data_IF_410750460159
#
_entry.id   IF_410750460159
#
_cell.length_a   1.000
_cell.length_b   1.000
_cell.length_c   1.000
_cell.angle_alpha   90.00
_cell.angle_beta   90.00
_cell.angle_gamma   90.00
#
_symmetry.space_group_name_H-M   'P 1'
#
loop_
_entity.id
_entity.type
_entity.pdbx_description
1 polymer ?
#
# COMPACT_ATOMS: atom_id res chain seq x y z
N UNK A 1 15.04 -14.02 62.57
CA UNK A 1 14.49 -13.72 61.88
C UNK A 1 14.32 -13.04 61.68
N UNK A 2 14.73 -12.07 60.18
CA UNK A 2 15.20 -11.14 59.08
C UNK A 2 14.30 -11.15 57.95
N UNK A 3 13.18 -10.38 57.75
CA UNK A 3 12.28 -10.35 56.86
C UNK A 3 13.19 -9.73 55.99
N UNK A 4 12.91 -10.26 54.75
CA UNK A 4 13.64 -9.57 53.20
C UNK A 4 13.57 -8.34 53.00
N UNK A 5 13.79 -7.59 52.81
CA UNK A 5 13.28 -6.18 52.01
C UNK A 5 12.92 -6.58 50.73
N UNK A 6 11.82 -6.00 50.28
CA UNK A 6 11.19 -6.16 49.24
C UNK A 6 12.00 -5.15 48.04
N UNK A 7 12.12 -5.55 46.65
CA UNK A 7 13.11 -4.40 46.39
C UNK A 7 11.45 -3.34 45.72
N UNK A 8 12.19 -2.22 45.88
CA UNK A 8 11.31 -1.13 45.29
C UNK A 8 11.56 -1.12 44.03
N UNK A 9 11.28 -0.98 43.15
CA UNK A 9 11.22 -1.21 41.55
C UNK A 9 11.55 0.34 41.22
N UNK A 10 12.39 0.75 41.13
CA UNK A 10 12.88 2.34 40.48
C UNK A 10 12.71 2.35 39.15
N UNK A 11 11.76 2.94 38.59
CA UNK A 11 11.46 3.38 37.81
C UNK A 11 12.37 4.03 37.35
N UNK A 12 12.68 4.43 35.85
CA UNK A 12 13.87 5.15 35.17
C UNK A 12 12.66 6.51 35.21
N UNK A 13 13.24 7.95 35.27
CA UNK A 13 12.75 8.82 35.40
C UNK A 13 11.94 8.96 34.22
N UNK A 14 10.88 10.16 34.00
CA UNK A 14 10.50 10.10 32.70
C UNK A 14 11.33 10.63 31.44
N UNK A 15 12.58 11.40 31.82
CA UNK A 15 13.06 11.98 30.31
C UNK A 15 13.82 10.67 29.86
N UNK A 16 14.46 9.78 30.44
CA UNK A 16 14.97 8.53 30.12
C UNK A 16 14.03 7.59 29.51
N UNK A 17 13.36 7.40 29.76
CA UNK A 17 11.86 6.96 29.18
C UNK A 17 11.71 7.14 27.72
N UNK A 18 11.25 8.58 27.92
CA UNK A 18 11.01 9.18 26.83
C UNK A 18 12.41 9.36 25.92
N UNK A 19 13.13 9.03 26.43
CA UNK A 19 14.59 9.67 25.10
C UNK A 19 14.87 8.04 24.48
N UNK A 20 14.82 7.08 25.68
CA UNK A 20 14.65 5.46 25.28
C UNK A 20 13.20 4.78 24.06
N UNK A 21 12.37 5.15 24.10
CA UNK A 21 11.32 5.15 23.42
C UNK A 21 11.24 5.89 21.81
N UNK A 22 11.96 7.37 22.55
CA UNK A 22 12.57 8.00 21.08
C UNK A 22 13.49 7.19 19.98
N UNK A 23 14.45 6.36 20.86
CA UNK A 23 15.58 6.01 20.45
C UNK A 23 14.93 4.53 19.67
N UNK A 24 14.11 3.65 20.35
CA UNK A 24 13.10 2.73 19.80
C UNK A 24 12.75 2.97 18.61
N UNK A 25 12.21 4.37 18.37
CA UNK A 25 11.45 4.53 17.66
C UNK A 25 12.08 5.18 16.51
N UNK A 26 13.37 6.06 16.46
CA UNK A 26 14.56 5.57 15.41
C UNK A 26 14.84 4.85 15.06
N UNK A 27 15.53 3.79 15.77
CA UNK A 27 15.67 2.34 15.21
C UNK A 27 14.80 1.54 14.56
N UNK A 28 13.52 2.12 14.95
CA UNK A 28 12.48 1.19 13.87
C UNK A 28 12.02 1.93 12.69
N UNK A 29 12.44 2.77 12.49
CA UNK A 29 12.39 3.81 11.15
C UNK A 29 13.02 4.84 11.08
N UNK A 30 14.59 5.06 10.35
CA UNK A 30 15.47 6.05 10.80
C UNK A 30 15.59 7.62 9.96
N UNK A 31 14.60 7.15 9.35
CA UNK A 31 13.91 8.25 8.55
C UNK A 31 12.63 9.36 8.95
N UNK A 32 12.35 8.51 10.35
CA UNK A 32 10.89 9.02 10.66
C UNK A 32 11.12 9.88 12.32
N UNK A 33 12.55 10.45 12.03
CA UNK A 33 13.01 10.86 13.54
C UNK A 33 12.78 12.75 14.18
N UNK A 34 11.49 12.79 14.73
CA UNK A 34 11.13 13.98 15.01
C UNK A 34 10.73 15.26 14.52
N UNK A 35 11.12 15.25 13.05
CA UNK A 35 10.57 16.74 11.82
C UNK A 35 9.43 16.70 11.73
N UNK A 36 8.88 17.17 11.19
CA UNK A 36 7.48 17.40 9.81
C UNK A 36 8.02 17.30 8.90
N UNK A 37 7.87 16.70 7.74
CA UNK A 37 8.68 16.70 6.30
C UNK A 37 8.45 15.74 5.27
N UNK A 38 9.18 15.83 4.05
CA UNK A 38 9.60 14.43 3.29
C UNK A 38 10.37 13.53 3.65
N UNK A 39 9.44 12.23 3.94
CA UNK A 39 10.75 10.71 3.67
C UNK A 39 9.88 9.65 3.35
N UNK A 40 10.43 8.69 2.94
CA UNK A 40 10.14 7.54 2.34
C UNK A 40 10.03 6.17 2.73
N UNK A 41 8.98 5.80 2.42
CA UNK A 41 8.02 4.32 3.27
C UNK A 41 9.44 3.15 3.00
N UNK A 42 9.90 2.99 4.06
CA UNK A 42 10.49 1.88 4.33
C UNK A 42 10.19 0.31 5.05
N UNK A 43 10.35 -0.81 4.89
CA UNK A 43 10.29 -2.55 4.92
C UNK A 43 9.87 -2.33 6.42
N UNK A 44 10.17 -1.23 7.59
CA UNK A 44 10.00 -1.38 8.82
C UNK A 44 8.89 -0.06 9.02
N UNK A 45 8.26 0.39 8.25
CA UNK A 45 7.36 1.94 8.21
C UNK A 45 6.30 0.91 8.74
N UNK A 46 6.01 1.31 10.01
CA UNK A 46 4.59 0.49 10.74
C UNK A 46 2.91 0.71 9.74
N UNK A 47 3.20 1.54 8.94
CA UNK A 47 2.00 2.09 7.88
C UNK A 47 1.95 1.19 6.47
N UNK A 48 3.04 0.82 6.38
CA UNK A 48 2.80 -0.47 4.92
C UNK A 48 2.40 -1.41 5.04
N UNK A 49 0.92 -1.19 3.94
CA UNK A 49 0.03 -2.21 4.08
C UNK A 49 0.24 -3.42 3.73
N UNK A 50 0.83 -4.28 4.68
CA UNK A 50 0.98 -5.74 4.40
C UNK A 50 0.06 -6.64 5.77
N UNK A 51 -0.91 -7.73 4.99
CA UNK A 51 -1.36 -7.89 6.15
C UNK A 51 -1.30 -9.34 7.06
N UNK A 52 -0.33 -9.29 7.28
CA UNK A 52 0.36 -10.77 7.96
C UNK A 52 0.59 -10.19 9.07
N UNK A 53 -0.17 -10.26 10.28
CA UNK A 53 -0.39 -10.41 11.90
C UNK A 53 -1.46 -10.32 12.38
N UNK A 54 -2.23 -11.79 12.88
CA UNK A 54 -3.19 -12.02 13.23
C UNK A 54 -3.26 -10.84 14.82
N UNK A 55 -4.22 -10.31 14.87
CA UNK A 55 -4.24 -9.21 15.97
C UNK A 55 -3.80 -8.19 16.04
N UNK A 56 -3.21 -7.67 14.62
CA UNK A 56 -2.65 -6.25 14.40
C UNK A 56 -4.00 -5.33 14.35
N UNK A 57 -4.09 -3.96 14.90
CA UNK A 57 -5.14 -3.36 14.32
C UNK A 57 -5.09 -3.12 12.65
N UNK A 58 -6.71 -2.95 11.91
CA UNK A 58 -6.16 -2.36 10.63
C UNK A 58 -5.09 -1.38 10.33
N UNK A 59 -3.66 -1.33 9.25
CA UNK A 59 -2.97 -0.31 9.09
C UNK A 59 -3.80 0.66 8.35
N UNK A 60 -4.09 1.95 8.40
CA UNK A 60 -4.51 2.93 8.31
C UNK A 60 -4.04 3.28 7.15
N UNK A 61 -4.99 3.31 6.19
CA UNK A 61 -4.36 4.03 4.63
C UNK A 61 -4.54 5.79 4.85
N UNK A 62 -3.71 6.09 3.73
CA UNK A 62 -3.37 7.37 3.81
C UNK A 62 -5.45 8.17 4.01
N UNK A 63 -5.61 9.12 4.86
CA UNK A 63 -7.03 9.86 5.32
C UNK A 63 -7.41 10.22 4.24
N UNK A 64 -6.74 11.34 3.42
CA UNK A 64 -7.09 12.28 2.47
C UNK A 64 -7.57 10.74 1.14
N UNK A 65 -6.56 10.27 0.41
CA UNK A 65 -6.84 9.54 -0.65
C UNK A 65 -7.48 8.14 -0.52
N UNK A 66 -7.50 7.88 0.31
CA UNK A 66 -7.92 6.44 0.75
C UNK A 66 -7.04 5.27 0.73
N UNK A 67 -6.05 5.62 -0.35
CA UNK A 67 -4.75 4.72 -0.58
C UNK A 67 -4.07 3.77 0.25
N UNK A 68 -3.49 2.48 0.23
CA UNK A 68 -2.14 2.61 1.00
C UNK A 68 -1.19 2.73 0.86
N UNK A 69 -0.02 2.77 1.82
CA UNK A 69 1.13 3.42 1.72
C UNK A 69 2.08 1.57 0.98
N UNK A 70 2.66 2.17 -0.09
CA UNK A 70 3.63 1.30 -0.34
C UNK A 70 4.91 1.31 0.34
N UNK A 71 6.32 0.13 -0.50
CA UNK A 71 7.25 0.42 -0.10
C UNK A 71 8.00 1.78 -1.66
N UNK A 72 8.99 2.57 -0.43
CA UNK A 72 9.18 3.59 -1.63
C UNK A 72 8.30 4.64 -1.70
N UNK A 73 7.33 4.77 -1.40
CA UNK A 73 5.76 5.96 -1.43
C UNK A 73 6.97 6.84 -0.76
N UNK A 74 7.18 8.54 -1.13
CA UNK A 74 7.15 9.41 -1.02
C UNK A 74 5.89 9.59 -0.04
N UNK A 75 6.30 10.46 1.31
CA UNK A 75 5.03 10.09 1.96
C UNK A 75 5.68 11.83 2.95
N UNK A 76 4.59 12.38 3.58
CA UNK A 76 5.16 13.45 4.28
C UNK A 76 4.61 13.43 6.16
N UNK A 77 5.38 13.33 7.06
CA UNK A 77 5.66 13.33 8.01
C UNK A 77 4.43 14.62 8.64
N UNK A 78 3.71 14.53 9.80
CA UNK A 78 3.31 15.27 10.57
C UNK A 78 3.49 14.38 12.10
N UNK A 79 4.17 15.49 12.77
CA UNK A 79 4.42 14.75 14.21
C UNK A 79 3.35 15.84 15.24
N UNK A 80 2.85 15.71 16.54
CA UNK A 80 2.09 16.13 17.49
C UNK A 80 3.26 17.17 18.46
N UNK A 81 2.58 17.94 18.90
CA UNK A 81 3.82 18.83 20.07
C UNK A 81 4.31 18.07 20.89
N UNK A 82 3.98 16.78 21.49
CA UNK A 82 4.39 15.52 21.90
C UNK A 82 5.66 15.21 21.19
N UNK A 83 6.09 15.85 20.41
CA UNK A 83 7.31 14.71 19.27
C UNK A 83 6.40 13.23 18.43
N UNK A 84 5.36 13.05 18.67
CA UNK A 84 4.76 11.08 18.16
C UNK A 84 4.19 11.95 17.07
N UNK A 85 4.58 11.11 15.99
CA UNK A 85 3.78 10.97 15.07
C UNK A 85 2.21 10.72 15.01
N UNK A 86 1.73 11.63 14.36
CA UNK A 86 0.45 12.42 14.22
C UNK A 86 -0.37 11.69 12.91
N UNK A 87 0.26 11.66 12.18
CA UNK A 87 0.04 11.77 10.59
C UNK A 87 0.97 11.26 9.64
N UNK A 88 0.64 10.73 8.88
CA UNK A 88 1.24 10.23 7.20
C UNK A 88 0.16 10.54 6.31
N UNK A 89 1.11 11.44 4.95
CA UNK A 89 -0.31 11.78 3.58
C UNK A 89 1.07 11.16 2.67
N UNK A 90 0.37 10.56 1.50
CA UNK A 90 1.14 10.76 -0.05
C UNK A 90 1.56 11.86 -0.18
N UNK A 91 3.08 11.75 -0.38
CA UNK A 91 3.63 13.32 -1.26
C UNK A 91 4.07 12.78 -2.26
N UNK A 92 3.60 12.32 -3.36
CA UNK A 92 3.74 11.84 -4.95
C UNK A 92 3.04 12.77 -5.66
N UNK A 93 3.83 12.86 -6.73
CA UNK A 93 3.24 14.29 -7.96
C UNK A 93 1.41 13.33 -7.98
N UNK A 94 1.46 11.68 -8.40
CA UNK A 94 0.22 11.53 -8.62
C UNK A 94 -1.00 11.26 -6.92
N UNK A 95 -0.34 11.44 -6.30
CA UNK A 95 -1.23 11.40 -5.03
C UNK A 95 -0.49 12.70 -3.79
N UNK A 96 -0.83 13.84 -4.19
CA UNK A 96 -0.22 15.23 -3.51
C UNK A 96 -0.88 15.20 -2.69
N UNK A 97 -1.11 14.40 -1.20
CA UNK A 97 -2.17 14.22 -0.24
C UNK A 97 -1.42 15.32 1.07
N UNK A 98 -0.59 15.07 0.94
CA UNK A 98 0.47 16.42 1.98
C UNK A 98 -0.15 17.85 1.68
N UNK A 99 -0.30 18.31 0.58
CA UNK A 99 -0.59 19.78 -0.26
C UNK A 99 0.80 20.75 -0.27
N UNK A 100 2.10 19.73 0.15
CA UNK A 100 3.25 20.24 -0.06
C UNK A 100 4.04 19.76 -1.17
N UNK A 101 3.45 18.54 -1.49
CA UNK A 101 3.99 17.95 -2.81
C UNK A 101 4.49 19.52 -4.12
N UNK A 102 5.83 19.58 -4.79
CA UNK A 102 6.00 19.84 -5.45
C UNK A 102 4.92 20.12 -6.49
N UNK A 103 4.50 21.52 -6.83
CA UNK A 103 3.20 21.56 -8.04
C UNK A 103 4.12 21.39 -9.52
N UNK A 104 4.26 20.29 -9.40
CA UNK A 104 3.81 19.48 -10.75
C UNK A 104 2.80 19.81 -11.42
N UNK A 105 2.60 20.60 -12.16
CA UNK A 105 1.32 20.42 -13.24
C UNK A 105 0.73 19.10 -13.66
N UNK A 106 -0.89 18.37 -12.72
CA UNK A 106 -0.85 17.39 -12.73
C UNK A 106 -0.94 16.62 -14.54
N UNK A 107 -0.22 15.74 -14.64
CA UNK A 107 0.33 14.84 -15.69
C UNK A 107 -1.01 14.96 -16.70
N UNK A 108 -1.21 15.48 -17.32
CA UNK A 108 -2.22 15.50 -18.73
C UNK A 108 -2.76 13.81 -18.74
N UNK A 109 -4.16 13.91 -18.36
CA UNK A 109 -4.44 12.33 -18.44
C UNK A 109 -4.69 12.05 -19.66
N UNK A 110 -4.55 12.43 -21.35
CA UNK A 110 -4.53 11.96 -22.46
C UNK A 110 -3.28 11.62 -22.84
N UNK A 111 -2.07 12.36 -22.11
CA UNK A 111 -0.20 12.23 -22.40
C UNK A 111 -0.07 11.36 -21.49
N UNK A 112 -0.77 10.81 -20.26
CA UNK A 112 -0.55 9.75 -19.57
C UNK A 112 -1.24 8.26 -20.12
N UNK A 113 -2.31 8.43 -21.09
CA UNK A 113 -3.12 7.66 -21.47
C UNK A 113 -2.49 7.15 -22.69
N UNK A 114 -1.79 8.18 -23.18
CA UNK A 114 -1.13 7.90 -24.63
C UNK A 114 0.38 7.00 -24.28
N UNK A 115 1.13 7.15 -23.68
CA UNK A 115 2.21 6.57 -22.88
C UNK A 115 2.19 5.32 -22.56
N UNK A 116 1.11 5.10 -21.89
CA UNK A 116 0.29 3.86 -21.47
C UNK A 116 -0.04 2.87 -22.70
N UNK A 117 -0.54 3.53 -23.90
CA UNK A 117 -0.60 2.59 -24.77
C UNK A 117 0.34 2.70 -25.56
N UNK A 118 1.13 3.29 -25.30
CA UNK A 118 2.41 2.51 -26.31
C UNK A 118 3.53 1.85 -25.36
N UNK A 119 3.30 1.68 -24.32
CA UNK A 119 3.80 -0.01 -23.34
C UNK A 119 3.06 -0.73 -23.26
N UNK A 120 1.75 -0.82 -23.70
CA UNK A 120 0.94 -1.79 -23.87
C UNK A 120 1.11 -2.07 -25.07
N UNK A 121 0.94 -1.42 -26.19
CA UNK A 121 1.52 -2.02 -27.98
C UNK A 121 2.72 -2.50 -28.20
N UNK A 122 4.29 -2.37 -26.92
CA UNK A 122 5.30 -2.85 -26.89
C UNK A 122 5.13 -4.21 -26.33
N UNK A 123 4.68 -4.42 -25.30
CA UNK A 123 4.55 -5.48 -24.49
C UNK A 123 2.98 -6.22 -24.45
N UNK A 124 2.47 -6.59 -25.42
CA UNK A 124 1.21 -6.70 -25.62
C UNK A 124 0.84 -8.13 -24.63
N UNK A 125 -0.38 -7.83 -23.97
CA UNK A 125 -0.72 -8.69 -22.78
C UNK A 125 -1.39 -9.52 -23.29
N UNK A 126 -0.94 -10.86 -22.57
CA UNK A 126 -1.25 -12.78 -23.48
C UNK A 126 -2.68 -12.67 -23.23
N UNK A 127 -3.74 -13.03 -24.65
CA UNK A 127 -4.72 -13.14 -24.64
C UNK A 127 -5.72 -13.96 -23.95
N UNK A 128 -4.82 -14.50 -22.56
CA UNK A 128 -5.48 -15.61 -22.24
C UNK A 128 -6.05 -14.62 -20.61
N UNK A 129 -5.55 -13.70 -20.54
CA UNK A 129 -5.97 -12.99 -19.17
C UNK A 129 -7.04 -12.11 -19.50
N UNK A 130 -8.09 -11.83 -18.69
CA UNK A 130 -8.23 -10.17 -18.53
C UNK A 130 -7.78 -9.08 -18.04
N UNK A 131 -6.91 -8.70 -18.51
CA UNK A 131 -5.64 -7.79 -18.16
C UNK A 131 -6.28 -6.21 -18.34
N UNK A 132 -6.52 -5.75 -17.41
CA UNK A 132 -7.01 -4.22 -18.40
C UNK A 132 -6.18 -2.70 -17.12
N UNK A 133 -5.98 -2.03 -17.88
CA UNK A 133 -5.12 -0.79 -17.59
C UNK A 133 -6.56 0.23 -16.62
N UNK A 134 -6.13 0.38 -15.70
CA UNK A 134 -6.75 1.10 -14.69
C UNK A 134 -6.68 2.53 -15.21
N UNK A 135 -8.09 3.11 -16.21
CA UNK A 135 -8.16 4.37 -16.52
C UNK A 135 -9.43 5.14 -15.16
N UNK A 136 -9.36 6.32 -15.06
CA UNK A 136 -10.23 7.14 -14.58
C UNK A 136 -11.43 6.91 -14.28
N UNK A 137 -11.87 6.83 -13.82
CA UNK A 137 -13.56 6.62 -13.30
C UNK A 137 -14.14 4.57 -13.37
N UNK A 138 -12.43 3.79 -13.15
CA UNK A 138 -12.50 2.11 -13.59
C UNK A 138 -13.12 1.86 -12.29
N UNK A 139 -14.42 0.56 -12.35
CA UNK A 139 -14.95 0.25 -11.09
C UNK A 139 -13.58 -0.61 -10.20
N UNK A 140 -13.02 -0.53 -11.14
CA UNK A 140 -11.64 -1.90 -10.22
C UNK A 140 -10.94 -0.13 -9.03
N UNK A 141 -11.05 0.59 -9.41
CA UNK A 141 -10.30 1.54 -8.31
C UNK A 141 -11.04 1.63 -7.08
N UNK A 142 -12.49 1.69 -7.00
CA UNK A 142 -13.26 2.26 -6.20
C UNK A 142 -13.18 3.66 -5.51
N UNK A 143 -14.33 3.14 -4.68
CA UNK A 143 -14.64 4.90 -4.20
C UNK A 143 -13.48 5.70 -3.05
N UNK A 144 -13.10 6.96 -3.64
CA UNK A 144 -12.10 7.33 -2.29
C UNK A 144 -12.35 7.40 -0.76
N UNK A 145 -13.83 6.88 -0.42
CA UNK A 145 -13.90 6.52 0.68
C UNK A 145 -14.05 4.97 1.00
N UNK A 146 -13.73 4.13 -0.61
CA UNK A 146 -13.39 2.52 -0.25
C UNK A 146 -12.83 2.20 -1.31
N UNK A 147 -11.88 2.41 -1.09
CA UNK A 147 -10.76 2.17 -2.03
C UNK A 147 -11.13 0.17 -2.48
N UNK A 148 -10.82 -0.24 -3.30
CA UNK A 148 -10.92 -1.56 -3.68
C UNK A 148 -9.19 -2.21 -3.54
N UNK A 149 -8.93 -3.08 -3.81
CA UNK A 149 -7.76 -3.53 -2.96
C UNK A 149 -7.19 -5.19 -3.70
N UNK A 150 -5.83 -5.11 -4.34
CA UNK A 150 -5.17 -6.47 -4.58
C UNK A 150 -5.57 -7.57 -4.03
N UNK A 151 -6.19 -8.41 -4.33
CA UNK A 151 -6.88 -9.96 -3.33
C UNK A 151 -4.97 -10.34 -2.81
N UNK A 152 -4.15 -10.12 -3.27
CA UNK A 152 -3.27 -11.20 -2.93
C UNK A 152 -1.96 -9.95 -1.84
N UNK A 153 -2.05 -8.83 -2.45
CA UNK A 153 -0.86 -8.00 -1.66
C UNK A 153 -1.60 -7.26 -0.58
N UNK A 154 -3.32 -6.86 -0.96
CA UNK A 154 -3.79 -5.77 0.06
C UNK A 154 -3.68 -4.87 -0.32
N UNK A 155 -2.95 -4.08 -1.29
CA UNK A 155 -2.14 -2.61 -1.73
C UNK A 155 -4.28 -2.77 -2.26
N UNK A 156 -4.03 -1.42 -2.32
CA UNK A 156 -5.11 -0.52 -3.22
C UNK A 156 -4.77 0.00 -4.66
N UNK A 157 -5.42 -0.44 -5.52
CA UNK A 157 -5.31 0.13 -7.05
C UNK A 157 -5.06 1.29 -6.87
N UNK A 158 -4.15 2.02 -8.05
CA UNK A 158 -4.03 3.34 -8.14
C UNK A 158 -4.17 3.88 -10.01
N UNK A 159 -4.56 4.57 -10.16
CA UNK A 159 -4.84 5.19 -11.69
C UNK A 159 -3.16 4.69 -12.48
N UNK A 160 -3.87 3.92 -13.81
CA UNK A 160 -2.50 3.68 -15.05
C UNK A 160 -1.96 1.90 -14.28
N UNK A 161 -2.81 1.45 -13.39
CA UNK A 161 -1.83 0.14 -13.11
C UNK A 161 -2.67 -0.45 -13.96
N UNK A 162 -1.81 -1.63 -14.09
CA UNK A 162 -1.90 -2.95 -14.56
C UNK A 162 -2.82 -4.08 -13.66
N UNK A 163 -3.91 -4.78 -14.28
CA UNK A 163 -4.75 -5.55 -12.92
C UNK A 163 -5.02 -6.66 -13.79
N UNK A 164 -5.16 -8.11 -13.48
CA UNK A 164 -5.70 -9.16 -13.78
C UNK A 164 -7.20 -9.19 -13.35
N UNK A 165 -8.44 -9.07 -13.95
CA UNK A 165 -9.56 -9.17 -13.24
C UNK A 165 -10.20 -10.35 -13.46
N UNK A 166 -10.91 -10.79 -12.35
CA UNK A 166 -11.83 -11.85 -12.58
C UNK A 166 -12.56 -11.77 -13.87
N UNK A 167 -12.70 -12.48 -14.66
CA UNK A 167 -13.90 -13.23 -16.12
C UNK A 167 -14.92 -13.29 -15.19
N UNK A 168 -15.22 -14.07 -14.18
CA UNK A 168 -16.31 -14.97 -13.63
C UNK A 168 -17.74 -14.32 -13.61
N UNK A 169 -18.16 -13.15 -14.27
CA UNK A 169 -19.07 -12.86 -14.38
C UNK A 169 -18.60 -11.15 -14.39
N UNK A 170 -18.44 -10.33 -15.80
CA UNK A 170 -18.17 -8.88 -15.61
C UNK A 170 -19.41 -7.76 -15.53
N UNK A 171 -21.05 -8.70 -15.47
CA UNK A 171 -22.41 -7.87 -15.55
C UNK A 171 -22.37 -7.78 -13.68
N UNK A 172 -21.97 -8.89 -12.58
CA UNK A 172 -22.22 -8.89 -11.71
C UNK A 172 -21.07 -8.53 -10.49
N UNK A 173 -21.80 -7.48 -9.27
CA UNK A 173 -20.49 -6.46 -9.29
C UNK A 173 -19.37 -7.22 -8.20
N UNK A 174 -19.66 -8.39 -7.23
CA UNK A 174 -19.36 -9.31 -6.26
C UNK A 174 -18.01 -10.11 -7.13
N UNK A 175 -18.12 -10.38 -8.46
CA UNK A 175 -16.81 -10.68 -9.01
C UNK A 175 -15.54 -9.56 -9.57
N UNK A 176 -15.87 -8.70 -9.37
CA UNK A 176 -14.77 -7.11 -9.48
C UNK A 176 -13.43 -7.51 -8.99
N UNK A 177 -13.50 -8.41 -7.94
CA UNK A 177 -11.74 -8.64 -7.80
C UNK A 177 -11.22 -8.71 -8.70
N UNK A 178 -9.39 -8.07 -8.00
CA UNK A 178 -8.13 -7.98 -9.18
C UNK A 178 -7.04 -8.23 -8.38
N UNK A 179 -6.20 -8.50 -9.09
CA UNK A 179 -4.98 -8.68 -8.40
C UNK A 179 -3.74 -7.77 -9.48
N UNK A 180 -2.93 -7.26 -8.95
CA UNK A 180 -1.74 -6.61 -9.40
C UNK A 180 -0.89 -7.40 -10.79
N UNK A 181 -0.93 -6.66 -11.84
CA UNK A 181 0.21 -7.24 -12.56
C UNK A 181 0.49 -6.24 -13.53
N UNK A 182 1.62 -5.22 -12.76
CA UNK A 182 2.25 -4.18 -13.40
C UNK A 182 3.48 -4.37 -13.34
N UNK A 183 4.39 -4.77 -14.22
CA UNK A 183 5.96 -5.03 -14.48
C UNK A 183 6.64 -3.32 -14.33
N UNK A 184 6.11 -2.68 -14.66
CA UNK A 184 6.42 -1.28 -14.93
C UNK A 184 7.28 -0.64 -13.75
N UNK A 185 5.98 -0.72 -12.72
CA UNK A 185 5.68 -0.76 -10.94
C UNK A 185 6.54 -1.79 -9.95
N UNK A 186 6.63 -2.59 -10.89
CA UNK A 186 7.41 -4.12 -9.95
C UNK A 186 6.00 -4.76 -9.15
N UNK A 187 5.40 -4.56 -9.62
CA UNK A 187 3.56 -5.48 -9.30
C UNK A 187 3.14 -6.48 -9.59
N UNK A 188 4.36 -7.13 -9.87
CA UNK A 188 3.68 -8.85 -10.39
C UNK A 188 2.88 -9.90 -9.72
N UNK A 189 1.92 -9.56 -8.85
CA UNK A 189 1.34 -9.89 -7.83
C UNK A 189 0.71 -11.65 -8.76
N UNK A 190 0.43 -11.32 -9.66
CA UNK A 190 -0.71 -12.55 -10.70
C UNK A 190 0.15 -13.41 -10.55
N UNK A 191 1.43 -13.11 -11.19
CA UNK A 191 2.14 -14.20 -11.60
C UNK A 191 2.91 -14.92 -10.76
N UNK A 192 3.47 -14.27 -9.71
CA UNK A 192 3.63 -14.76 -7.86
C UNK A 192 2.91 -16.01 -7.72
N UNK A 193 1.53 -15.08 -8.00
CA UNK A 193 0.60 -16.32 -6.78
C UNK A 193 0.30 -17.34 -8.20
N UNK A 194 -0.13 -17.06 -8.94
CA UNK A 194 -0.27 -18.09 -10.27
C UNK A 194 0.99 -19.00 -10.11
N UNK A 195 2.18 -18.91 -10.19
CA UNK A 195 3.47 -19.77 -9.94
C UNK A 195 3.70 -21.14 -8.76
N UNK A 196 3.12 -20.17 -7.64
CA UNK A 196 2.53 -21.02 -6.01
C UNK A 196 1.54 -22.24 -6.93
N UNK A 197 1.11 -22.00 -7.51
CA UNK A 197 -0.24 -23.12 -7.68
C UNK A 197 0.18 -24.40 -8.47
N UNK A 198 0.07 -25.44 -7.58
CA UNK A 198 0.00 -26.98 -8.43
C UNK A 198 -1.20 -27.14 -9.54
N UNK A 199 -2.35 -26.26 -9.39
CA UNK A 199 -3.26 -26.59 -10.36
C UNK A 199 -3.81 -25.19 -10.84
N UNK A 200 -4.14 -25.11 -11.83
CA UNK A 200 -4.68 -23.24 -12.53
C UNK A 200 -6.37 -23.11 -11.89
N UNK A 201 -6.66 -22.68 -10.57
CA UNK A 201 -7.55 -22.17 -9.93
C UNK A 201 -7.77 -20.71 -10.27
N UNK A 202 -8.95 -20.41 -9.88
CA UNK A 202 -9.27 -18.67 -10.57
C UNK A 202 -8.60 -18.04 -8.90
N UNK A 203 -8.19 -17.00 -9.02
CA UNK A 203 -7.56 -16.59 -7.18
C UNK A 203 -9.15 -16.02 -6.19
N UNK A 204 -10.03 -16.05 -7.02
CA UNK A 204 -11.07 -15.39 -6.55
C UNK A 204 -12.30 -16.52 -6.35
N UNK A 205 -12.42 -17.28 -6.55
CA UNK A 205 -13.35 -18.44 -6.27
C UNK A 205 -12.49 -20.09 -6.37
N UNK A 206 -11.40 -20.23 -6.03
CA UNK A 206 -10.93 -21.21 -6.29
C UNK A 206 -11.48 -22.58 -6.89
N UNK A 207 -12.07 -21.74 -7.71
CA UNK A 207 -13.07 -22.97 -8.94
C UNK A 207 -11.95 -23.29 -10.07
N UNK A 208 -11.52 -24.68 -10.21
CA UNK A 208 -10.71 -25.36 -11.52
C UNK A 208 -10.67 -24.27 -12.34
N UNK A 209 -9.82 -23.62 -13.23
CA UNK A 209 -9.92 -23.45 -14.38
C UNK A 209 -10.13 -24.72 -15.69
N UNK A 210 -11.06 -25.06 -16.04
CA UNK A 210 -11.19 -25.97 -17.31
C UNK A 210 -9.59 -25.33 -18.20
N UNK A 211 -8.86 -26.04 -18.77
CA UNK A 211 -7.92 -25.88 -19.64
C UNK A 211 -9.12 -26.52 -20.78
N UNK A 212 -8.91 -25.33 -22.04
CA UNK A 212 -8.91 -25.70 -23.67
C UNK A 212 -7.92 -26.95 -24.24
#
# INVERSE_FOLDING_TARGET
MTTPDTPTATSAPAGVVSAFERGLQRGDNPQVAGADGPASTTLDSRWLGTWRRPGSRRRAPCRVCGHTFRLDDTVYLRHAEDGKLADVTHHLRNLPCSGQAPPADPPDPGAQAAFFRGVDNTDPRPDTLHTVRLMPDDPVLGHPRQRNACFVCTHTFRLFETVVVCPCSPEKPGCRKAVHQDPARGLGCFEQWRSELTVQQCPMNFRTLRRN
#
